data_IF_014050947158
#
_entry.id   IF_014050947158
#
_cell.length_a   1.000
_cell.length_b   1.000
_cell.length_c   1.000
_cell.angle_alpha   90.00
_cell.angle_beta   90.00
_cell.angle_gamma   90.00
#
_symmetry.space_group_name_H-M   'P 1'
#
loop_
_entity.id
_entity.type
_entity.pdbx_description
1 polymer ?
#
# COMPACT_ATOMS: atom_id res chain seq x y z
N UNK A 1 -42.38 -33.90 8.61
CA UNK A 1 -42.65 -34.41 9.75
C UNK A 1 -43.86 -35.79 10.11
N UNK A 2 -42.97 -36.87 9.51
CA UNK A 2 -44.23 -37.76 9.98
C UNK A 2 -43.40 -38.91 11.07
N UNK A 3 -44.27 -39.41 11.72
CA UNK A 3 -44.32 -40.23 13.54
C UNK A 3 -45.88 -41.05 13.29
N UNK A 4 -46.36 -41.52 12.69
CA UNK A 4 -47.19 -43.13 13.10
C UNK A 4 -46.63 -43.73 14.60
N UNK A 5 -48.16 -43.42 15.51
CA UNK A 5 -47.93 -44.08 17.00
C UNK A 5 -48.58 -45.50 16.14
N UNK A 6 -48.03 -46.35 16.74
CA UNK A 6 -48.55 -47.73 16.47
C UNK A 6 -48.99 -47.72 17.77
N UNK A 7 -50.37 -48.79 18.19
CA UNK A 7 -50.80 -48.79 19.52
C UNK A 7 -50.22 -50.77 19.58
N UNK A 8 -50.26 -51.29 20.68
CA UNK A 8 -50.23 -52.70 21.11
C UNK A 8 -51.32 -53.02 21.82
N UNK A 9 -52.17 -53.50 22.10
CA UNK A 9 -53.17 -54.36 22.90
C UNK A 9 -53.16 -55.73 22.61
N UNK A 10 -51.79 -56.41 23.10
CA UNK A 10 -52.52 -57.93 24.38
C UNK A 10 -53.17 -59.04 23.50
N UNK A 11 -52.37 -59.69 23.13
CA UNK A 11 -53.30 -61.09 22.40
C UNK A 11 -52.09 -62.18 23.13
N UNK A 12 -51.70 -62.21 23.86
CA UNK A 12 -50.72 -62.57 24.30
C UNK A 12 -51.33 -63.88 25.43
N UNK A 13 -52.69 -64.06 25.93
CA UNK A 13 -53.18 -64.92 26.53
C UNK A 13 -52.60 -66.78 26.26
N UNK A 14 -51.50 -66.70 27.62
CA UNK A 14 -50.50 -67.67 27.28
C UNK A 14 -51.36 -69.37 27.48
N UNK A 15 -51.36 -69.97 26.20
CA UNK A 15 -52.22 -71.21 26.09
C UNK A 15 -51.23 -72.39 27.15
N UNK A 16 -51.30 -72.04 28.45
CA UNK A 16 -51.01 -73.29 29.60
C UNK A 16 -51.96 -74.31 29.13
N UNK A 17 -51.68 -75.29 29.24
CA UNK A 17 -52.36 -76.81 29.16
C UNK A 17 -52.53 -77.37 27.84
N UNK A 18 -51.95 -77.91 26.84
CA UNK A 18 -52.31 -78.99 25.79
C UNK A 18 -51.10 -79.72 25.96
N UNK A 19 -50.89 -80.23 27.44
CA UNK A 19 -50.23 -81.53 27.88
C UNK A 19 -49.81 -82.92 26.70
N UNK A 20 -50.87 -83.02 26.32
CA UNK A 20 -51.26 -84.53 25.36
C UNK A 20 -50.99 -84.43 23.98
N UNK A 21 -50.74 -83.30 23.28
CA UNK A 21 -50.71 -83.27 21.95
C UNK A 21 -48.98 -82.51 22.00
N UNK A 22 -48.17 -82.68 23.04
CA UNK A 22 -46.71 -82.40 23.16
C UNK A 22 -45.57 -83.20 21.65
N UNK A 23 -46.54 -84.37 21.44
CA UNK A 23 -46.01 -85.17 20.38
C UNK A 23 -46.94 -85.77 19.61
N UNK A 24 -46.87 -85.41 18.22
CA UNK A 24 -47.65 -85.59 17.14
C UNK A 24 -47.38 -86.89 16.54
N UNK A 25 -47.83 -88.43 16.12
CA UNK A 25 -47.52 -89.42 15.46
C UNK A 25 -48.25 -89.16 14.13
N UNK A 26 -47.57 -89.38 12.98
CA UNK A 26 -47.56 -89.12 11.66
C UNK A 26 -48.03 -90.68 10.87
N UNK A 27 -48.25 -90.61 9.75
CA UNK A 27 -48.36 -92.15 9.03
C UNK A 27 -48.64 -93.05 9.99
N UNK A 28 -49.92 -92.98 10.47
CA UNK A 28 -50.61 -94.26 11.05
C UNK A 28 -51.38 -95.12 10.75
N UNK A 29 -50.86 -96.00 10.34
CA UNK A 29 -52.08 -96.99 9.25
C UNK A 29 -53.22 -97.39 10.21
N UNK A 30 -53.93 -97.28 9.77
CA UNK A 30 -55.25 -98.51 9.77
C UNK A 30 -55.11 -99.69 10.11
N UNK A 31 -54.48 -100.40 9.89
CA UNK A 31 -54.42 -101.59 9.91
C UNK A 31 -52.74 -102.14 9.69
N UNK A 32 -51.84 -102.83 10.45
CA UNK A 32 -50.80 -103.21 10.03
C UNK A 32 -50.74 -105.05 9.85
N UNK A 33 -50.00 -105.59 8.93
CA UNK A 33 -49.72 -106.79 8.70
C UNK A 33 -49.50 -107.93 9.74
N UNK A 34 -49.85 -108.69 10.12
CA UNK A 34 -49.16 -109.27 11.65
C UNK A 34 -47.91 -109.98 10.57
N UNK A 35 -46.88 -110.09 11.72
CA UNK A 35 -45.70 -110.76 11.79
C UNK A 35 -44.79 -110.10 10.69
N UNK A 36 -44.99 -108.63 10.39
CA UNK A 36 -44.00 -107.57 9.91
C UNK A 36 -43.84 -106.36 10.95
N UNK A 37 -42.58 -105.79 10.45
CA UNK A 37 -42.06 -104.88 11.56
C UNK A 37 -42.87 -103.59 11.47
N UNK A 38 -43.29 -102.81 12.23
CA UNK A 38 -43.74 -101.58 12.09
C UNK A 38 -42.89 -100.33 12.73
N UNK A 39 -42.60 -99.70 11.70
CA UNK A 39 -41.91 -98.47 11.90
C UNK A 39 -43.37 -97.35 12.33
N UNK A 40 -42.98 -96.40 13.54
CA UNK A 40 -43.92 -95.96 14.46
C UNK A 40 -43.56 -94.31 13.97
N UNK A 41 -44.03 -93.61 13.28
CA UNK A 41 -43.46 -92.23 12.84
C UNK A 41 -43.84 -91.05 13.79
N UNK A 42 -43.07 -90.17 14.24
CA UNK A 42 -43.23 -89.10 15.37
C UNK A 42 -42.64 -88.25 15.29
N UNK A 43 -43.09 -86.82 15.60
CA UNK A 43 -42.72 -85.21 15.27
C UNK A 43 -42.61 -84.43 17.05
N UNK A 44 -41.94 -83.87 17.02
CA UNK A 44 -41.99 -83.08 18.57
C UNK A 44 -42.54 -81.62 17.72
N UNK A 45 -43.60 -81.10 19.19
CA UNK A 45 -43.77 -79.36 19.18
C UNK A 45 -42.59 -78.84 19.65
N UNK A 46 -42.63 -77.71 18.62
CA UNK A 46 -41.27 -76.64 18.95
C UNK A 46 -41.17 -76.12 20.54
N UNK A 47 -42.16 -76.52 21.47
CA UNK A 47 -41.61 -76.01 22.57
C UNK A 47 -41.36 -78.01 23.85
N UNK A 48 -41.19 -78.82 22.63
CA UNK A 48 -41.17 -80.18 23.50
C UNK A 48 -39.23 -80.45 23.31
N UNK A 49 -39.01 -80.72 24.49
CA UNK A 49 -37.68 -81.01 25.09
C UNK A 49 -37.30 -82.40 24.98
N UNK A 50 -37.27 -83.45 24.40
CA UNK A 50 -37.26 -84.82 25.02
C UNK A 50 -36.15 -85.32 25.32
N UNK A 51 -36.19 -86.55 26.29
CA UNK A 51 -35.17 -86.95 27.41
C UNK A 51 -34.64 -88.42 27.21
N UNK A 52 -33.47 -88.89 27.46
CA UNK A 52 -32.86 -90.63 27.76
C UNK A 52 -33.94 -91.39 28.17
N UNK A 53 -34.65 -91.16 28.72
CA UNK A 53 -35.81 -92.18 29.18
C UNK A 53 -37.46 -92.25 28.88
N UNK A 54 -37.95 -90.85 27.76
CA UNK A 54 -38.75 -90.84 26.99
C UNK A 54 -39.34 -92.44 26.15
N UNK A 55 -40.20 -92.87 26.17
CA UNK A 55 -40.36 -93.83 25.41
C UNK A 55 -41.59 -93.95 24.70
N UNK A 56 -41.73 -94.79 23.79
CA UNK A 56 -43.22 -94.66 23.51
C UNK A 56 -43.46 -96.44 22.91
N UNK A 57 -44.61 -96.54 23.87
CA UNK A 57 -45.57 -97.95 24.05
C UNK A 57 -46.71 -97.96 22.78
N UNK A 58 -46.90 -99.18 22.51
CA UNK A 58 -48.20 -99.84 21.96
C UNK A 58 -49.00 -100.18 23.28
N UNK A 59 -50.19 -99.91 23.28
CA UNK A 59 -51.24 -99.99 24.45
C UNK A 59 -52.06 -100.37 23.51
N UNK A 60 -52.96 -101.72 24.59
CA UNK A 60 -54.57 -101.37 24.31
C UNK A 60 -55.58 -100.57 24.52
N UNK A 61 -56.50 -99.73 23.64
CA UNK A 61 -57.38 -98.94 23.87
C UNK A 61 -57.98 -99.00 25.07
N UNK A 62 -58.72 -98.38 25.77
CA UNK A 62 -58.58 -97.88 26.96
C UNK A 62 -57.91 -98.09 28.27
N UNK A 63 -56.34 -98.45 28.30
CA UNK A 63 -55.70 -98.83 29.09
C UNK A 63 -55.72 -97.38 30.47
N UNK A 64 -55.27 -97.42 31.56
CA UNK A 64 -55.31 -96.44 32.52
C UNK A 64 -54.50 -96.06 33.35
N UNK A 65 -53.29 -96.97 33.08
CA UNK A 65 -52.00 -96.30 33.95
C UNK A 65 -51.07 -96.70 33.09
N UNK A 66 -49.52 -96.54 32.50
CA UNK A 66 -49.00 -95.81 31.79
C UNK A 66 -47.89 -97.64 31.81
N UNK A 67 -48.15 -98.73 33.09
CA UNK A 67 -47.87 -99.76 33.27
C UNK A 67 -48.62 -100.67 32.28
N UNK A 68 -49.81 -100.32 31.82
CA UNK A 68 -50.34 -101.34 30.87
C UNK A 68 -49.71 -101.73 29.45
N UNK A 69 -48.88 -101.03 29.02
CA UNK A 69 -47.72 -100.48 27.91
C UNK A 69 -47.73 -102.85 27.50
N UNK A 70 -47.96 -103.04 26.59
CA UNK A 70 -47.69 -104.32 25.75
C UNK A 70 -46.31 -104.40 25.14
N UNK A 71 -45.82 -103.36 24.23
CA UNK A 71 -44.66 -103.49 23.87
C UNK A 71 -43.93 -101.80 24.12
N UNK A 72 -42.51 -102.10 24.24
CA UNK A 72 -42.36 -100.13 24.22
C UNK A 72 -40.88 -100.91 23.48
N UNK A 73 -40.31 -99.11 23.09
CA UNK A 73 -39.16 -98.75 22.34
C UNK A 73 -38.56 -97.33 23.12
N UNK A 74 -37.34 -97.48 23.50
CA UNK A 74 -37.15 -95.82 24.36
C UNK A 74 -36.90 -94.81 22.36
N UNK A 75 -36.69 -93.58 23.35
CA UNK A 75 -36.43 -92.85 22.14
C UNK A 75 -35.20 -92.39 21.68
N UNK A 76 -34.89 -92.26 20.62
CA UNK A 76 -33.42 -91.90 20.48
C UNK A 76 -33.47 -90.33 20.43
N UNK A 77 -32.66 -89.85 20.93
CA UNK A 77 -32.53 -88.18 21.32
C UNK A 77 -31.61 -88.25 19.80
N UNK A 78 -32.80 -87.17 18.87
CA UNK A 78 -31.76 -86.27 17.51
C UNK A 78 -30.91 -86.26 18.01
N UNK A 79 -29.56 -86.22 16.59
CA UNK A 79 -28.36 -85.67 17.34
C UNK A 79 -28.28 -84.28 17.01
N UNK A 80 -29.29 -83.41 16.46
CA UNK A 80 -28.78 -82.01 15.89
C UNK A 80 -30.29 -81.81 16.46
N UNK A 81 -30.21 -81.40 17.20
CA UNK A 81 -32.17 -80.43 17.53
C UNK A 81 -31.89 -79.40 17.04
N UNK A 82 -31.09 -78.54 15.80
CA UNK A 82 -31.10 -77.27 15.50
C UNK A 82 -31.20 -77.25 13.76
N UNK A 83 -31.50 -78.45 13.09
CA UNK A 83 -31.17 -78.75 11.92
C UNK A 83 -32.66 -79.03 11.60
N UNK A 84 -34.13 -77.85 10.50
CA UNK A 84 -35.02 -77.62 10.90
C UNK A 84 -35.63 -79.44 9.68
N UNK A 85 -34.91 -80.07 9.23
CA UNK A 85 -34.83 -80.83 8.38
C UNK A 85 -34.84 -82.33 9.12
N UNK A 86 -34.83 -82.33 10.99
CA UNK A 86 -34.89 -83.14 11.58
C UNK A 86 -36.16 -83.40 12.18
N UNK A 87 -37.10 -82.57 12.22
CA UNK A 87 -38.66 -82.59 12.95
C UNK A 87 -39.49 -84.36 13.03
N UNK A 88 -38.94 -85.16 12.03
CA UNK A 88 -39.62 -86.32 12.29
C UNK A 88 -38.99 -87.19 12.72
N UNK A 89 -39.25 -87.94 13.67
CA UNK A 89 -38.28 -88.95 13.89
C UNK A 89 -38.79 -90.47 13.66
N UNK A 90 -38.54 -91.81 14.07
CA UNK A 90 -38.65 -93.13 14.03
C UNK A 90 -38.14 -93.78 15.16
N UNK A 91 -39.30 -94.62 15.03
CA UNK A 91 -39.33 -96.26 15.88
C UNK A 91 -39.64 -97.45 15.53
N UNK A 92 -38.59 -98.76 15.47
CA UNK A 92 -39.33 -99.46 14.77
C UNK A 92 -39.67 -100.92 16.00
N UNK A 93 -40.82 -101.21 15.88
CA UNK A 93 -40.90 -102.59 16.63
C UNK A 93 -40.77 -103.74 15.65
N UNK A 94 -40.57 -104.50 16.12
CA UNK A 94 -39.85 -105.77 15.84
C UNK A 94 -41.08 -106.52 15.76
N UNK A 95 -41.61 -107.02 14.81
CA UNK A 95 -42.69 -107.91 14.46
C UNK A 95 -43.00 -109.17 16.18
N UNK A 96 -42.01 -109.72 16.34
CA UNK A 96 -41.81 -110.95 17.66
C UNK A 96 -42.81 -110.12 18.94
N UNK A 97 -42.19 -108.79 19.25
CA UNK A 97 -42.84 -108.60 20.26
C UNK A 97 -44.45 -107.59 19.63
N UNK A 98 -44.77 -107.83 18.87
CA UNK A 98 -46.30 -107.19 18.89
C UNK A 98 -47.73 -107.89 18.79
N UNK A 99 -48.83 -107.34 18.90
CA UNK A 99 -49.57 -107.87 19.28
C UNK A 99 -50.15 -109.00 18.13
N UNK A 100 -51.11 -110.15 18.68
CA UNK A 100 -51.55 -111.01 17.85
C UNK A 100 -52.99 -111.62 17.84
N UNK A 101 -53.38 -110.33 18.11
CA UNK A 101 -55.34 -110.57 18.19
C UNK A 101 -56.05 -109.47 17.53
N UNK A 102 -57.21 -109.43 17.58
CA UNK A 102 -57.74 -108.48 16.93
C UNK A 102 -57.81 -107.05 17.33
N UNK A 103 -57.39 -107.05 18.20
CA UNK A 103 -57.67 -106.13 19.97
C UNK A 103 -57.42 -104.30 18.77
N UNK A 104 -57.95 -103.42 19.29
CA UNK A 104 -57.13 -101.59 18.93
C UNK A 104 -56.18 -101.72 19.72
N UNK A 105 -55.13 -101.11 19.03
CA UNK A 105 -53.69 -100.58 19.51
C UNK A 105 -54.06 -99.07 19.50
N UNK A 106 -53.00 -98.46 20.34
CA UNK A 106 -52.41 -97.18 20.13
C UNK A 106 -51.10 -96.92 20.62
N UNK A 107 -50.03 -96.07 19.84
CA UNK A 107 -49.10 -95.41 20.16
C UNK A 107 -49.37 -94.58 21.34
N UNK A 108 -48.16 -94.19 22.27
CA UNK A 108 -48.30 -93.36 23.30
C UNK A 108 -47.43 -93.09 23.69
N UNK A 109 -46.98 -91.94 23.64
CA UNK A 109 -45.27 -91.19 23.76
C UNK A 109 -45.63 -91.15 25.36
N UNK A 110 -44.21 -91.53 26.35
CA UNK A 110 -44.59 -91.32 27.56
C UNK A 110 -42.72 -90.86 27.90
N UNK A 111 -42.94 -89.78 28.92
CA UNK A 111 -41.83 -89.14 29.18
C UNK A 111 -40.81 -90.24 30.51
N UNK A 112 -39.53 -89.25 30.83
CA UNK A 112 -39.49 -89.39 31.64
C UNK A 112 -39.86 -89.57 33.38
N UNK A 113 -41.03 -88.63 33.62
CA UNK A 113 -41.82 -88.51 34.58
C UNK A 113 -42.79 -89.44 34.67
N UNK A 114 -43.47 -90.09 33.50
CA UNK A 114 -44.29 -91.41 33.46
C UNK A 114 -45.80 -90.66 32.80
N UNK A 115 -44.82 -89.46 32.19
CA UNK A 115 -46.83 -88.57 31.92
C UNK A 115 -46.84 -88.75 30.21
N UNK A 116 -48.14 -88.74 29.61
CA UNK A 116 -47.92 -89.39 28.38
C UNK A 116 -48.31 -87.77 27.60
N UNK A 117 -47.29 -87.69 26.57
CA UNK A 117 -47.16 -86.72 25.62
C UNK A 117 -47.76 -86.39 24.55
N UNK A 118 -48.32 -87.54 24.51
CA UNK A 118 -48.96 -87.84 22.45
C UNK A 118 -49.50 -89.16 22.55
N UNK A 119 -50.56 -89.29 21.99
CA UNK A 119 -51.38 -90.71 21.75
C UNK A 119 -51.52 -91.08 19.90
N UNK A 120 -51.38 -91.60 19.28
CA UNK A 120 -52.28 -91.99 17.96
C UNK A 120 -53.21 -92.14 17.42
N UNK A 121 -53.48 -92.04 16.64
CA UNK A 121 -55.38 -92.78 16.19
C UNK A 121 -55.08 -94.31 16.72
N UNK A 122 -56.14 -95.34 16.40
CA UNK A 122 -56.34 -96.26 16.88
C UNK A 122 -55.87 -97.34 15.79
N UNK A 123 -55.78 -98.27 15.97
CA UNK A 123 -55.09 -99.49 14.94
C UNK A 123 -55.09 -100.96 15.08
N UNK A 124 -55.04 -102.01 14.22
CA UNK A 124 -55.64 -103.21 14.42
C UNK A 124 -54.35 -103.95 14.06
N UNK A 125 -54.05 -104.82 14.14
CA UNK A 125 -53.17 -106.21 13.42
C UNK A 125 -53.69 -107.06 12.89
N UNK A 126 -53.85 -107.15 11.29
CA UNK A 126 -54.98 -107.71 10.63
C UNK A 126 -54.50 -107.19 9.09
N UNK A 127 -54.71 -108.00 8.49
CA UNK A 127 -54.83 -107.68 6.91
C UNK A 127 -55.54 -107.14 6.17
N UNK A 128 -55.38 -105.99 5.27
CA UNK A 128 -56.42 -105.02 4.50
C UNK A 128 -57.24 -106.20 3.09
N UNK A 129 -58.31 -106.40 3.22
CA UNK A 129 -58.79 -107.16 1.99
C UNK A 129 -60.09 -106.25 1.23
N UNK A 130 -59.48 -105.07 0.32
CA UNK A 130 -60.31 -104.46 -0.52
C UNK A 130 -60.64 -105.55 -2.10
N UNK A 131 -61.62 -106.36 -2.00
CA UNK A 131 -62.39 -106.81 -3.07
C UNK A 131 -63.57 -106.49 -3.68
N UNK A 132 -63.60 -106.36 -5.28
CA UNK A 132 -64.69 -105.50 -5.92
C UNK A 132 -65.71 -105.13 -5.34
N UNK A 133 -65.37 -103.76 -6.19
CA UNK A 133 -66.71 -102.49 -6.44
C UNK A 133 -66.30 -102.45 -7.72
N UNK A 134 -66.93 -103.03 -8.71
CA UNK A 134 -67.15 -102.95 -10.31
C UNK A 134 -68.38 -101.61 -10.74
N UNK A 135 -67.63 -100.22 -11.04
CA UNK A 135 -68.51 -99.31 -10.90
C UNK A 135 -69.08 -99.33 -12.78
N UNK A 136 -70.56 -99.66 -12.90
CA UNK A 136 -70.74 -99.56 -14.31
C UNK A 136 -71.31 -98.48 -14.21
N UNK A 137 -70.80 -97.34 -15.87
CA UNK A 137 -71.16 -96.16 -15.64
C UNK A 137 -72.22 -96.36 -17.19
N UNK A 138 -72.90 -95.66 -17.83
CA UNK A 138 -74.18 -95.45 -18.28
C UNK A 138 -73.59 -94.19 -19.53
N UNK A 139 -73.57 -95.03 -21.05
CA UNK A 139 -73.15 -94.03 -22.13
C UNK A 139 -72.85 -92.65 -22.49
N UNK A 140 -74.02 -92.20 -21.93
CA UNK A 140 -74.20 -90.52 -21.75
C UNK A 140 -73.25 -89.61 -21.04
N UNK A 141 -73.24 -90.66 -19.69
CA UNK A 141 -72.03 -89.98 -18.69
C UNK A 141 -70.55 -89.95 -19.45
N UNK A 142 -70.37 -90.65 -20.02
CA UNK A 142 -68.81 -90.96 -21.21
C UNK A 142 -68.88 -89.88 -22.07
N UNK A 143 -70.01 -88.95 -22.41
CA UNK A 143 -70.00 -88.30 -23.56
C UNK A 143 -69.39 -86.97 -22.82
N UNK A 144 -70.54 -87.02 -21.91
CA UNK A 144 -70.17 -85.61 -20.79
C UNK A 144 -68.76 -85.72 -20.07
N UNK A 145 -68.00 -86.77 -19.87
CA UNK A 145 -66.73 -87.03 -18.93
C UNK A 145 -65.81 -86.44 -20.29
N UNK A 146 -66.17 -86.87 -21.77
CA UNK A 146 -64.79 -87.24 -22.49
C UNK A 146 -65.37 -85.34 -22.71
N UNK A 147 -66.15 -84.81 -23.10
CA UNK A 147 -66.37 -83.16 -23.59
C UNK A 147 -65.45 -82.47 -22.02
N UNK A 148 -65.89 -82.72 -20.90
CA UNK A 148 -65.31 -82.00 -19.84
C UNK A 148 -63.90 -82.67 -19.87
N UNK A 149 -63.05 -83.70 -19.96
CA UNK A 149 -61.56 -83.96 -20.33
C UNK A 149 -60.89 -83.22 -21.32
N UNK A 150 -61.68 -82.61 -22.44
CA UNK A 150 -61.33 -82.02 -23.78
C UNK A 150 -61.68 -80.46 -23.13
N UNK A 151 -62.01 -79.84 -22.23
CA UNK A 151 -62.22 -78.62 -21.62
C UNK A 151 -61.18 -78.28 -21.15
N UNK A 152 -60.77 -79.79 -19.59
CA UNK A 152 -59.61 -79.51 -18.99
C UNK A 152 -58.32 -79.57 -19.23
N UNK A 153 -58.50 -80.04 -21.15
CA UNK A 153 -56.97 -80.36 -21.58
C UNK A 153 -56.78 -79.09 -22.45
N UNK A 154 -57.59 -77.96 -22.43
CA UNK A 154 -57.49 -76.85 -23.28
C UNK A 154 -56.85 -75.93 -22.13
N UNK A 155 -57.82 -76.19 -20.74
CA UNK A 155 -57.37 -75.15 -19.81
C UNK A 155 -56.38 -75.16 -19.09
N UNK A 156 -55.55 -76.49 -19.38
CA UNK A 156 -54.51 -76.78 -18.46
C UNK A 156 -53.38 -76.39 -19.76
N UNK A 157 -53.52 -76.06 -20.97
CA UNK A 157 -52.57 -75.72 -22.26
C UNK A 157 -52.62 -74.26 -21.89
N UNK A 158 -53.80 -73.16 -21.22
CA UNK A 158 -53.65 -71.98 -21.38
C UNK A 158 -53.15 -71.47 -20.33
N UNK A 159 -52.81 -72.14 -18.90
CA UNK A 159 -52.61 -72.35 -17.70
C UNK A 159 -50.90 -72.53 -17.94
N UNK A 160 -50.46 -73.75 -18.96
CA UNK A 160 -49.00 -74.13 -18.95
C UNK A 160 -48.50 -72.66 -19.69
N UNK A 161 -49.05 -72.13 -21.36
CA UNK A 161 -48.86 -71.18 -21.72
C UNK A 161 -48.99 -69.71 -20.95
N UNK A 162 -49.77 -69.56 -20.05
CA UNK A 162 -49.77 -68.40 -18.92
C UNK A 162 -48.58 -68.49 -17.97
N UNK A 163 -48.11 -70.38 -17.30
CA UNK A 163 -47.09 -69.74 -16.53
C UNK A 163 -45.65 -69.90 -17.00
N UNK A 164 -45.95 -70.70 -18.47
CA UNK A 164 -44.27 -70.21 -19.20
C UNK A 164 -44.23 -68.63 -19.72
N UNK A 165 -45.28 -67.77 -19.93
CA UNK A 165 -44.95 -66.56 -19.91
C UNK A 165 -45.00 -65.46 -18.87
N UNK A 166 -45.24 -66.05 -17.65
CA UNK A 166 -44.84 -65.44 -16.03
C UNK A 166 -43.40 -65.93 -15.89
N UNK A 167 -43.13 -67.10 -15.87
CA UNK A 167 -41.98 -67.54 -15.93
C UNK A 167 -40.68 -66.43 -16.86
N UNK A 168 -41.17 -66.23 -17.79
CA UNK A 168 -40.35 -65.80 -18.72
C UNK A 168 -40.09 -64.08 -18.20
N UNK A 169 -41.07 -63.67 -17.78
CA UNK A 169 -41.31 -62.13 -17.24
C UNK A 169 -40.93 -61.60 -16.26
N UNK A 170 -40.67 -62.98 -15.33
CA UNK A 170 -39.99 -63.06 -13.80
C UNK A 170 -38.36 -62.65 -14.07
N UNK A 171 -38.08 -63.89 -15.29
CA UNK A 171 -36.33 -63.84 -15.73
C UNK A 171 -36.30 -62.56 -15.84
N UNK A 172 -37.04 -61.81 -17.31
CA UNK A 172 -36.37 -60.64 -17.62
C UNK A 172 -36.51 -59.52 -16.45
N UNK A 173 -37.52 -59.28 -15.90
CA UNK A 173 -37.13 -58.72 -14.32
C UNK A 173 -36.32 -58.29 -13.77
N UNK A 174 -35.88 -59.89 -13.17
CA UNK A 174 -34.84 -60.23 -12.47
C UNK A 174 -33.78 -59.80 -13.41
N UNK A 175 -33.34 -60.35 -14.61
CA UNK A 175 -32.09 -59.30 -15.39
C UNK A 175 -32.26 -57.70 -15.12
N UNK A 176 -33.28 -57.43 -15.67
CA UNK A 176 -33.20 -56.17 -15.44
C UNK A 176 -33.07 -55.46 -13.93
N UNK A 177 -33.82 -56.00 -12.70
CA UNK A 177 -33.06 -55.66 -11.70
C UNK A 177 -31.48 -56.05 -11.22
N UNK A 178 -30.86 -56.78 -12.03
CA UNK A 178 -29.82 -57.27 -11.48
C UNK A 178 -28.84 -56.14 -12.43
N UNK A 179 -29.15 -55.90 -13.58
CA UNK A 179 -28.40 -54.62 -14.11
C UNK A 179 -28.63 -53.12 -13.75
N UNK A 180 -30.15 -52.85 -13.42
CA UNK A 180 -29.58 -51.85 -12.60
C UNK A 180 -29.15 -51.37 -11.12
N UNK A 181 -28.92 -52.85 -10.27
CA UNK A 181 -27.86 -52.36 -9.30
C UNK A 181 -26.53 -52.41 -9.74
N UNK A 182 -26.26 -53.36 -10.92
CA UNK A 182 -24.34 -53.22 -11.05
C UNK A 182 -24.28 -51.31 -11.39
N UNK A 183 -25.75 -51.10 -12.01
CA UNK A 183 -25.16 -49.39 -12.68
C UNK A 183 -25.16 -48.40 -11.67
N UNK A 184 -26.29 -48.91 -10.73
CA UNK A 184 -26.08 -48.16 -9.19
C UNK A 184 -25.29 -48.38 -8.72
N UNK A 185 -24.21 -49.48 -8.18
CA UNK A 185 -23.17 -49.62 -7.55
C UNK A 185 -21.85 -49.22 -8.51
N UNK A 186 -21.56 -49.09 -9.79
CA UNK A 186 -21.36 -48.10 -10.87
C UNK A 186 -21.18 -46.57 -10.35
N UNK A 187 -22.23 -46.40 -10.21
CA UNK A 187 -22.87 -44.42 -9.71
C UNK A 187 -22.44 -44.54 -8.51
N UNK A 188 -22.40 -45.14 -7.76
CA UNK A 188 -21.60 -45.10 -6.00
C UNK A 188 -20.25 -44.82 -6.20
N UNK A 189 -19.66 -45.67 -7.08
CA UNK A 189 -18.21 -45.83 -7.18
C UNK A 189 -17.64 -44.50 -7.86
N UNK A 190 -18.62 -44.21 -8.84
CA UNK A 190 -18.50 -42.59 -9.40
C UNK A 190 -18.22 -41.25 -8.63
N UNK A 191 -19.11 -41.74 -7.70
CA UNK A 191 -19.45 -40.22 -6.69
C UNK A 191 -18.87 -40.22 -5.56
N UNK A 192 -18.23 -41.24 -5.57
CA UNK A 192 -17.20 -41.32 -4.33
C UNK A 192 -15.71 -40.90 -4.83
N UNK A 193 -15.86 -41.24 -5.95
CA UNK A 193 -14.18 -40.81 -7.04
C UNK A 193 -14.36 -39.27 -6.80
N UNK A 194 -15.50 -38.41 -7.11
CA UNK A 194 -15.82 -36.91 -7.38
C UNK A 194 -16.01 -36.20 -6.11
N UNK A 195 -16.46 -37.15 -5.18
CA UNK A 195 -16.37 -36.55 -3.89
C UNK A 195 -14.74 -36.49 -3.21
N UNK A 196 -14.27 -37.48 -3.69
CA UNK A 196 -12.73 -37.30 -3.05
C UNK A 196 -11.80 -36.13 -3.75
N UNK A 197 -12.02 -36.07 -5.63
CA UNK A 197 -11.35 -35.06 -6.22
C UNK A 197 -11.90 -33.67 -5.73
N UNK A 198 -13.25 -33.55 -5.51
CA UNK A 198 -13.47 -32.25 -4.41
C UNK A 198 -12.69 -32.11 -3.92
N UNK A 199 -12.37 -32.95 -2.37
CA UNK A 199 -12.07 -32.37 -1.09
C UNK A 199 -10.34 -32.55 -1.41
N UNK A 200 -9.87 -33.67 -2.88
CA UNK A 200 -8.43 -32.73 -2.65
C UNK A 200 -7.90 -31.89 -3.70
N UNK A 201 -9.02 -30.90 -4.83
CA UNK A 201 -8.90 -29.72 -4.56
C UNK A 201 -9.13 -28.62 -3.84
N UNK A 202 -10.01 -28.86 -2.93
CA UNK A 202 -10.28 -28.23 -1.78
C UNK A 202 -8.85 -28.16 -0.96
N UNK A 203 -8.89 -29.02 -0.75
CA UNK A 203 -7.14 -28.91 0.16
C UNK A 203 -6.25 -28.39 -0.63
N UNK A 204 -6.02 -28.30 -2.30
CA UNK A 204 -5.22 -27.57 -2.65
C UNK A 204 -5.41 -26.33 -2.45
N UNK A 205 -6.43 -25.78 -3.02
CA UNK A 205 -7.02 -24.77 -2.98
C UNK A 205 -7.00 -24.15 -1.55
N UNK A 206 -7.07 -24.51 -0.42
CA UNK A 206 -6.90 -23.82 0.91
C UNK A 206 -5.25 -23.88 1.00
N UNK A 207 -4.14 -24.65 0.61
CA UNK A 207 -3.31 -24.61 0.25
C UNK A 207 -2.36 -22.91 0.15
N UNK A 208 -2.97 -23.06 -1.94
CA UNK A 208 -2.99 -22.16 -2.14
C UNK A 208 -3.12 -20.64 -1.58
N UNK A 209 -4.63 -20.48 -1.12
CA UNK A 209 -4.86 -19.21 -0.20
C UNK A 209 -4.08 -19.28 0.97
N UNK A 210 -3.57 -20.10 1.83
CA UNK A 210 -2.51 -20.06 2.81
C UNK A 210 -1.06 -19.11 2.24
N UNK A 211 -0.84 -19.77 1.31
CA UNK A 211 0.63 -19.10 0.60
C UNK A 211 0.33 -18.14 -0.18
N UNK A 212 -0.44 -17.55 -0.63
CA UNK A 212 -1.17 -16.28 -0.80
C UNK A 212 -1.25 -15.32 0.04
N UNK A 213 -1.32 -15.76 1.17
CA UNK A 213 -1.73 -14.71 2.51
C UNK A 213 -0.64 -14.38 2.82
N UNK A 214 0.23 -15.89 3.27
CA UNK A 214 1.78 -15.48 3.88
C UNK A 214 2.70 -14.40 2.97
N UNK A 215 2.36 -14.54 1.39
CA UNK A 215 3.32 -13.75 0.66
C UNK A 215 2.95 -12.58 0.73
N UNK A 216 1.27 -12.19 0.84
CA UNK A 216 0.78 -11.06 0.79
C UNK A 216 1.57 -10.33 2.39
N UNK A 217 1.30 -10.35 2.82
CA UNK A 217 1.83 -10.55 4.59
C UNK A 217 3.25 -9.58 4.79
N UNK A 218 4.11 -10.77 3.50
CA UNK A 218 5.44 -10.58 3.43
C UNK A 218 5.67 -9.35 2.87
N UNK A 219 5.08 -8.90 1.61
CA UNK A 219 4.74 -8.24 0.72
C UNK A 219 4.12 -6.53 1.45
N UNK A 220 3.52 -6.99 2.12
CA UNK A 220 2.99 -5.42 3.54
C UNK A 220 3.84 -5.75 4.66
N UNK A 221 4.69 -6.43 4.80
CA UNK A 221 6.09 -6.01 6.21
C UNK A 221 6.92 -5.18 4.95
N UNK A 222 7.45 -5.75 3.78
CA UNK A 222 8.61 -4.96 3.37
C UNK A 222 8.23 -3.60 2.83
N UNK A 223 6.60 -3.40 2.54
CA UNK A 223 6.36 -2.00 1.94
C UNK A 223 6.48 -1.47 3.38
N UNK A 224 5.79 -1.46 4.31
CA UNK A 224 6.24 -1.07 5.22
C UNK A 224 7.53 -0.53 5.77
N UNK A 225 8.07 -1.27 5.85
CA UNK A 225 9.75 -1.21 5.79
C UNK A 225 10.10 -0.01 4.89
N UNK A 226 9.99 -0.05 3.34
CA UNK A 226 10.21 0.79 2.31
C UNK A 226 9.29 2.03 2.45
N UNK A 227 8.88 2.23 3.57
CA UNK A 227 7.63 3.29 3.93
C UNK A 227 8.60 4.34 4.70
N UNK A 228 8.88 3.67 5.32
CA UNK A 228 9.70 4.46 7.13
C UNK A 228 11.10 4.56 6.29
N UNK A 229 11.42 3.94 5.19
CA UNK A 229 13.00 4.12 4.84
C UNK A 229 12.56 5.20 3.35
N UNK A 230 11.67 5.39 3.17
CA UNK A 230 11.02 6.85 2.10
C UNK A 230 10.92 8.04 3.23
N UNK A 231 10.13 7.59 3.80
CA UNK A 231 10.25 8.89 5.53
C UNK A 231 11.92 8.98 6.10
N UNK A 232 12.30 8.32 6.49
CA UNK A 232 13.34 9.20 6.94
C UNK A 232 14.64 9.63 5.65
N UNK A 233 14.58 9.25 4.10
CA UNK A 233 15.24 10.05 2.88
C UNK A 233 14.71 10.99 3.09
N UNK A 234 13.17 11.15 3.06
CA UNK A 234 12.47 12.58 3.24
C UNK A 234 12.61 13.59 4.05
N UNK A 235 12.80 12.89 4.91
CA UNK A 235 13.75 13.62 6.29
C UNK A 235 15.28 14.13 6.22
N UNK A 236 15.53 13.48 5.69
CA UNK A 236 17.14 13.72 5.40
C UNK A 236 17.48 14.68 4.17
N UNK A 237 16.34 14.60 3.22
CA UNK A 237 16.62 15.52 2.19
C UNK A 237 16.03 16.77 2.66
N UNK A 238 14.94 16.88 3.56
CA UNK A 238 14.37 17.80 4.05
C UNK A 238 15.44 19.16 5.03
N UNK A 239 16.35 18.04 5.41
CA UNK A 239 17.18 18.81 6.69
C UNK A 239 18.40 19.45 6.05
N UNK A 240 18.82 18.67 4.91
CA UNK A 240 19.86 18.86 4.17
C UNK A 240 19.62 20.34 2.69
N UNK A 241 18.24 20.44 2.69
CA UNK A 241 17.83 21.67 2.06
C UNK A 241 17.34 22.56 2.64
N UNK A 242 17.76 22.37 4.28
CA UNK A 242 17.73 23.77 5.04
C UNK A 242 19.04 24.17 5.96
N UNK A 243 20.14 23.10 4.93
CA UNK A 243 21.30 23.22 5.33
C UNK A 243 22.27 24.31 4.11
N UNK A 244 21.71 23.79 3.32
CA UNK A 244 21.72 24.04 2.01
C UNK A 244 21.22 25.43 1.51
N UNK A 245 20.01 26.20 2.20
CA UNK A 245 19.27 27.23 2.30
C UNK A 245 19.97 28.01 3.19
N UNK A 246 20.49 28.24 4.35
CA UNK A 246 21.01 28.46 5.36
C UNK A 246 22.56 28.85 4.69
N UNK A 247 23.59 27.79 3.84
CA UNK A 247 24.81 28.03 3.34
C UNK A 247 24.83 29.28 2.77
N UNK A 248 23.44 29.10 1.33
CA UNK A 248 23.36 30.23 0.46
C UNK A 248 23.15 31.77 0.90
N UNK A 249 22.02 31.50 2.19
CA UNK A 249 21.77 33.47 2.91
C UNK A 249 23.42 33.94 3.64
N UNK A 250 23.98 32.82 3.69
CA UNK A 250 25.48 32.92 4.32
C UNK A 250 26.34 33.41 3.53
N UNK A 251 26.02 33.05 2.18
CA UNK A 251 27.09 33.61 1.61
C UNK A 251 26.58 34.93 0.22
N UNK A 252 25.53 35.18 0.49
CA UNK A 252 24.61 35.73 0.39
C UNK A 252 25.20 37.55 0.98
N UNK A 253 25.13 37.00 2.15
CA UNK A 253 25.35 38.17 3.37
C UNK A 253 26.71 38.65 3.00
N UNK A 254 27.40 37.47 3.22
CA UNK A 254 29.27 37.56 2.82
C UNK A 254 29.80 38.54 1.30
N UNK A 255 28.89 38.37 0.50
CA UNK A 255 28.81 38.75 -1.01
C UNK A 255 28.76 39.87 -1.12
N UNK A 256 27.27 40.73 -0.24
CA UNK A 256 26.98 42.18 0.03
C UNK A 256 28.47 42.42 1.06
N UNK A 257 28.52 41.66 2.28
CA UNK A 257 29.84 42.37 2.66
C UNK A 257 31.08 43.07 1.88
N UNK A 258 31.53 41.90 1.04
CA UNK A 258 32.68 42.26 0.01
C UNK A 258 31.99 43.22 -0.72
N UNK A 259 30.90 43.21 -0.83
CA UNK A 259 31.24 44.31 -2.10
C UNK A 259 30.65 46.22 -1.48
N UNK A 260 30.55 45.90 -0.16
CA UNK A 260 30.09 47.24 0.57
C UNK A 260 31.93 47.76 0.80
N UNK A 261 32.71 46.54 1.43
CA UNK A 261 34.11 46.87 1.79
C UNK A 261 34.80 47.26 0.23
N UNK A 262 34.46 46.71 -0.96
CA UNK A 262 35.31 47.12 -2.24
C UNK A 262 34.81 48.31 -2.65
N UNK A 263 33.10 48.86 -2.37
CA UNK A 263 33.34 50.36 -2.50
C UNK A 263 33.89 51.03 -1.45
N UNK A 264 33.91 50.85 -0.43
CA UNK A 264 34.64 51.29 0.76
C UNK A 264 36.18 51.29 0.54
N UNK A 265 36.88 50.66 -0.07
CA UNK A 265 37.98 50.48 -0.59
C UNK A 265 37.98 51.23 -1.67
N UNK A 266 37.31 51.51 -2.59
CA UNK A 266 37.23 52.30 -4.32
C UNK A 266 37.22 53.85 -3.33
N UNK A 267 36.29 54.29 -2.63
CA UNK A 267 36.18 55.49 -2.17
C UNK A 267 37.82 55.88 -1.63
N UNK A 268 38.13 54.95 -0.51
CA UNK A 268 39.21 55.45 0.12
C UNK A 268 41.08 55.99 -0.81
N UNK A 269 40.74 55.00 -1.81
CA UNK A 269 41.79 54.88 -3.16
C UNK A 269 41.11 56.19 -4.03
N UNK A 270 40.02 56.86 -4.09
CA UNK A 270 39.74 58.34 -4.62
C UNK A 270 40.10 59.44 -3.82
N UNK A 271 39.66 59.21 -2.51
CA UNK A 271 40.24 60.24 -1.87
C UNK A 271 41.45 59.92 -1.06
N UNK A 272 42.50 59.19 -1.34
CA UNK A 272 44.00 59.02 -1.02
C UNK A 272 44.54 59.82 -2.36
N UNK A 273 44.24 59.55 -3.77
CA UNK A 273 44.22 60.25 -4.84
C UNK A 273 44.28 61.65 -4.74
N UNK A 274 42.92 62.38 -4.50
CA UNK A 274 42.80 63.16 -4.25
C UNK A 274 43.61 64.16 -3.46
N UNK A 275 44.07 63.49 -2.19
CA UNK A 275 44.71 64.02 -1.18
C UNK A 275 46.39 63.92 -1.71
N UNK A 276 46.54 62.85 -2.41
CA UNK A 276 48.25 63.00 -3.31
C UNK A 276 47.74 64.35 -4.19
N UNK A 277 47.23 64.53 -4.82
CA UNK A 277 47.32 65.41 -6.15
C UNK A 277 47.46 67.18 -5.04
N UNK A 278 46.41 67.41 -3.79
CA UNK A 278 46.33 68.17 -3.35
C UNK A 278 47.81 68.63 -2.68
N UNK A 279 48.35 67.33 -1.77
CA UNK A 279 49.91 67.34 -1.88
C UNK A 279 50.91 67.55 -2.75
N UNK A 280 50.47 67.54 -3.69
CA UNK A 280 51.28 67.68 -4.42
C UNK A 280 51.52 69.26 -5.05
N UNK A 281 49.96 69.71 -5.27
CA UNK A 281 49.80 71.33 -5.57
C UNK A 281 50.21 72.20 -4.29
N UNK A 282 49.88 71.69 -3.19
CA UNK A 282 50.80 72.24 -1.60
C UNK A 282 52.37 72.40 -1.77
N UNK A 283 52.96 71.32 -2.50
CA UNK A 283 54.38 70.80 -2.51
C UNK A 283 54.99 72.12 -3.61
N UNK A 284 53.87 71.94 -4.29
CA UNK A 284 54.44 73.51 -6.04
C UNK A 284 54.45 74.48 -5.57
N UNK A 285 53.45 74.84 -4.20
CA UNK A 285 53.05 76.20 -4.11
C UNK A 285 54.21 76.86 -2.51
N UNK A 286 54.67 75.81 -1.66
CA UNK A 286 55.56 75.71 -1.39
C UNK A 286 56.50 76.24 -1.70
N UNK A 287 57.34 75.10 -2.58
CA UNK A 287 58.55 75.23 -3.51
C UNK A 287 58.15 77.09 -4.67
N UNK A 288 57.05 77.44 -4.93
CA UNK A 288 57.01 78.59 -5.80
C UNK A 288 57.49 79.85 -4.41
N UNK A 289 56.69 79.62 -3.32
CA UNK A 289 56.69 80.40 -2.29
C UNK A 289 58.71 80.19 -1.78
N UNK A 290 59.18 79.79 -1.52
CA UNK A 290 60.74 79.51 -1.84
C UNK A 290 61.34 80.18 -2.73
N UNK A 291 60.99 79.81 -3.91
CA UNK A 291 61.90 81.14 -4.78
C UNK A 291 61.29 82.44 -4.74
N UNK A 292 59.86 82.77 -4.36
CA UNK A 292 59.58 84.23 -4.14
C UNK A 292 60.51 84.39 -2.97
N UNK A 293 61.01 83.91 -1.93
CA UNK A 293 61.55 84.23 -0.71
C UNK A 293 62.96 84.55 -1.09
N UNK A 294 63.87 83.17 -1.78
CA UNK A 294 64.98 83.63 -2.28
C UNK A 294 64.78 84.91 -2.93
N UNK A 295 64.20 85.07 -3.99
CA UNK A 295 64.11 86.48 -5.32
C UNK A 295 64.01 87.59 -4.32
N UNK A 296 62.82 87.37 -3.10
CA UNK A 296 63.10 88.81 -2.13
C UNK A 296 64.34 88.96 -1.08
N UNK A 297 64.69 87.87 -0.93
CA UNK A 297 65.69 87.94 0.38
C UNK A 297 67.40 88.50 -0.59
N UNK A 298 67.60 88.12 -1.98
CA UNK A 298 68.18 88.99 -3.35
C UNK A 298 67.78 90.14 -3.13
N UNK A 299 66.52 90.43 -3.44
CA UNK A 299 66.61 91.99 -3.49
C UNK A 299 66.44 92.64 -2.56
N UNK A 300 66.49 92.16 -0.90
CA UNK A 300 66.58 92.75 0.03
C UNK A 300 68.20 93.35 0.80
N UNK A 301 68.79 92.12 -0.35
CA UNK A 301 70.44 92.26 0.26
C UNK A 301 70.96 93.77 -1.18
N UNK A 302 70.52 93.55 -2.48
CA UNK A 302 70.71 94.24 -3.41
C UNK A 302 69.96 95.89 -2.34
N UNK A 303 69.01 95.81 -2.57
CA UNK A 303 68.66 97.28 -1.68
C UNK A 303 69.46 97.66 -0.21
N UNK A 304 70.11 96.78 0.38
CA UNK A 304 70.74 96.60 1.78
C UNK A 304 72.15 97.24 0.81
N UNK A 305 73.04 96.59 0.19
CA UNK A 305 74.19 97.21 -0.29
C UNK A 305 73.97 98.65 -1.31
N UNK A 306 73.43 98.86 -1.48
CA UNK A 306 72.23 100.12 -1.88
C UNK A 306 72.36 100.98 -1.54
N UNK A 307 71.78 100.85 0.16
CA UNK A 307 71.69 101.77 1.20
C UNK A 307 72.77 101.95 1.82
N UNK A 308 73.70 100.61 2.04
CA UNK A 308 75.37 101.29 2.24
C UNK A 308 76.02 101.65 1.31
N UNK A 309 75.66 102.09 0.03
CA UNK A 309 76.66 102.82 -0.86
C UNK A 309 75.58 104.07 -0.76
N UNK A 310 74.19 104.32 -0.24
CA UNK A 310 74.43 106.01 -0.13
C UNK A 310 74.27 106.17 1.32
N UNK A 311 74.68 105.38 2.15
CA UNK A 311 74.89 105.67 2.93
C UNK A 311 76.49 106.22 3.41
N UNK A 312 77.47 105.69 2.19
CA UNK A 312 78.46 105.97 2.12
C UNK A 312 79.12 107.12 1.37
N UNK A 313 78.40 107.54 0.65
CA UNK A 313 78.29 109.04 -0.35
C UNK A 313 77.30 110.15 0.66
N UNK A 314 76.18 109.69 1.36
CA UNK A 314 76.25 110.52 2.39
C UNK A 314 77.41 111.01 3.28
N UNK A 315 78.14 110.02 3.55
CA UNK A 315 79.46 110.14 4.63
C UNK A 315 80.53 110.97 3.80
N UNK A 316 80.77 110.64 2.24
CA UNK A 316 81.58 111.18 1.19
C UNK A 316 80.80 113.16 1.07
N UNK A 317 79.96 113.04 1.40
CA UNK A 317 79.13 114.27 1.01
C UNK A 317 79.14 115.14 2.14
N UNK A 318 78.69 114.33 3.14
CA UNK A 318 79.11 115.24 5.05
C UNK A 318 80.55 115.32 4.90
N UNK A 319 81.50 114.35 4.91
CA UNK A 319 82.80 115.24 4.60
C UNK A 319 83.20 116.13 3.54
N UNK A 320 83.03 116.51 2.34
CA UNK A 320 82.51 117.60 1.47
C UNK A 320 82.11 118.78 2.16
N UNK A 321 80.69 118.22 2.63
CA UNK A 321 80.60 119.72 3.55
C UNK A 321 81.01 120.46 4.69
N UNK A 322 81.82 119.41 5.49
CA UNK A 322 82.11 119.87 6.31
C UNK A 322 83.91 120.19 6.10
N UNK A 323 84.40 119.91 4.60
CA UNK A 323 85.27 120.61 4.10
C UNK A 323 84.94 121.99 3.64
N UNK A 324 83.95 122.15 2.89
CA UNK A 324 83.37 123.26 2.43
C UNK A 324 83.06 124.38 3.73
N UNK A 325 83.10 123.74 4.76
CA UNK A 325 82.25 124.14 6.01
C UNK A 325 83.68 125.09 6.76
N UNK A 326 84.76 124.18 7.07
CA UNK A 326 85.87 124.88 6.93
C UNK A 326 86.59 125.85 5.70
N UNK A 327 86.28 126.03 4.93
CA UNK A 327 86.23 126.90 3.69
C UNK A 327 85.70 127.71 3.40
N UNK A 328 84.86 127.95 3.56
CA UNK A 328 83.44 128.95 4.08
C UNK A 328 84.28 129.43 5.57
N UNK A 329 84.51 129.13 6.72
CA UNK A 329 85.06 129.78 7.86
C UNK A 329 86.76 130.30 7.33
N UNK A 330 87.05 129.94 6.61
CA UNK A 330 88.31 130.32 6.11
C UNK A 330 88.70 131.18 5.29
N UNK A 331 86.93 131.44 4.34
CA UNK A 331 87.33 132.54 3.61
C UNK A 331 86.47 133.99 4.03
N UNK A 332 85.04 133.50 5.68
CA UNK A 332 85.13 134.38 6.45
C UNK A 332 85.67 134.75 6.92
N UNK A 333 87.33 134.16 7.58
CA UNK A 333 88.21 135.10 8.45
C UNK A 333 89.48 135.54 7.02
N UNK A 334 89.59 135.51 5.93
CA UNK A 334 90.04 135.98 4.93
C UNK A 334 89.26 136.99 4.83
N UNK A 335 88.08 137.12 4.53
CA UNK A 335 87.43 138.23 4.43
C UNK A 335 86.95 139.02 5.70
N UNK A 336 87.07 138.76 6.61
CA UNK A 336 87.52 139.97 8.14
C UNK A 336 88.63 140.34 8.10
N UNK A 337 90.07 139.71 7.39
CA UNK A 337 91.27 140.22 7.48
C UNK A 337 91.41 140.59 6.31
N UNK A 338 90.24 141.14 5.40
CA UNK A 338 90.30 141.74 4.28
C UNK A 338 89.38 143.34 4.82
N UNK A 339 88.39 142.81 5.59
CA UNK A 339 87.82 144.01 5.97
C UNK A 339 88.80 144.56 7.18
N UNK A 340 89.73 144.12 7.82
CA UNK A 340 90.27 144.90 8.67
C UNK A 340 91.61 146.04 8.09
N UNK A 341 92.25 145.22 6.48
CA UNK A 341 92.77 145.58 5.84
C UNK A 341 92.14 147.10 4.85
N UNK A 342 91.37 146.90 4.81
CA UNK A 342 90.42 147.92 4.44
C UNK A 342 89.76 149.08 4.77
N UNK A 343 89.97 148.48 6.45
CA UNK A 343 89.50 149.80 7.46
C UNK A 343 90.86 150.44 7.75
N UNK A 344 92.24 149.90 7.90
CA UNK A 344 93.32 150.07 8.19
C UNK A 344 94.20 150.86 6.73
N UNK A 345 93.37 150.99 5.54
CA UNK A 345 93.73 151.93 4.30
C UNK A 345 93.15 152.82 4.43
N UNK A 346 91.55 153.09 4.87
CA UNK A 346 90.77 153.64 5.15
C UNK A 346 91.32 155.06 6.25
N UNK A 347 92.10 155.06 7.35
CA UNK A 347 92.14 155.49 8.59
C UNK A 347 93.70 156.35 8.20
N UNK A 348 94.31 155.84 6.66
CA UNK A 348 95.23 156.91 6.78
C UNK A 348 95.13 158.08 5.55
N UNK A 349 93.80 158.08 4.67
CA UNK A 349 93.30 159.22 4.30
C UNK A 349 92.63 160.61 5.08
N UNK A 350 92.44 160.58 6.09
CA UNK A 350 92.16 161.73 6.76
C UNK A 350 90.44 162.28 5.94
N UNK A 351 89.85 161.59 6.12
CA UNK A 351 88.09 162.07 5.44
C UNK A 351 87.38 161.56 6.37
N UNK A 352 86.80 163.73 7.13
CA UNK A 352 85.94 163.34 7.91
C UNK A 352 84.55 162.56 7.96
N UNK A 353 84.22 162.60 9.56
CA UNK A 353 82.23 162.87 9.13
C UNK A 353 81.89 161.45 9.55
N UNK A 354 81.00 161.24 10.97
CA UNK A 354 79.54 161.00 10.83
C UNK A 354 78.82 162.10 9.64
N UNK A 355 77.85 160.62 8.92
CA UNK A 355 77.11 160.86 7.52
C UNK A 355 76.30 159.70 7.59
N UNK A 356 75.07 159.38 8.60
CA UNK A 356 74.05 158.46 8.25
C UNK A 356 73.01 160.12 8.09
N UNK A 357 72.28 159.71 6.56
CA UNK A 357 70.81 158.80 6.64
C UNK A 357 70.84 158.32 5.34
N UNK A 358 69.32 157.77 5.45
CA UNK A 358 68.03 157.38 4.44
C UNK A 358 68.36 157.30 2.85
N UNK A 359 67.54 156.47 2.21
CA UNK A 359 66.53 156.16 2.49
C UNK A 359 66.25 155.60 0.92
N UNK A 360 65.23 154.28 0.71
CA UNK A 360 64.16 153.93 -0.02
C UNK A 360 64.95 153.63 -1.67
N UNK A 361 64.84 152.42 -1.90
CA UNK A 361 63.68 151.74 -2.37
C UNK A 361 64.00 152.05 -4.04
N UNK A 362 63.90 150.84 -4.83
CA UNK A 362 62.92 150.06 -5.89
C UNK A 362 62.72 148.58 -5.57
N UNK A 363 61.50 148.05 -5.73
CA UNK A 363 60.72 148.08 -6.89
C UNK A 363 61.31 147.05 -7.95
N UNK A 364 60.80 146.34 -8.96
CA UNK A 364 59.64 145.61 -8.81
C UNK A 364 59.51 144.39 -9.59
N UNK A 365 58.84 143.27 -10.04
CA UNK A 365 57.96 142.58 -10.68
C UNK A 365 58.77 141.31 -10.59
N UNK A 366 58.03 140.33 -10.86
CA UNK A 366 56.37 139.88 -10.90
C UNK A 366 55.83 138.32 -11.31
N UNK A 367 55.34 137.80 -10.71
CA UNK A 367 53.67 138.13 -10.46
C UNK A 367 53.03 136.56 -9.98
N UNK A 368 52.30 136.09 -9.08
CA UNK A 368 50.90 137.32 -9.10
C UNK A 368 50.06 136.78 -9.49
N UNK A 369 48.89 135.82 -8.96
CA UNK A 369 47.53 135.63 -9.55
C UNK A 369 47.00 134.73 -7.86
N UNK A 370 46.40 135.54 -7.57
CA UNK A 370 45.01 134.74 -7.05
C UNK A 370 43.53 135.31 -7.85
N UNK A 371 42.95 134.18 -8.14
CA UNK A 371 41.36 134.45 -8.20
C UNK A 371 40.30 132.80 -8.95
N UNK A 372 38.97 133.06 -8.22
CA UNK A 372 38.39 131.35 -8.20
C UNK A 372 37.32 131.59 -9.69
N UNK A 373 36.82 130.55 -9.58
CA UNK A 373 35.66 130.77 -10.57
C UNK A 373 34.71 129.20 -10.98
N UNK A 374 33.47 128.92 -10.58
CA UNK A 374 32.71 127.71 -11.14
C UNK A 374 32.82 128.15 -12.34
N UNK A 375 31.52 127.25 -13.07
CA UNK A 375 30.33 126.93 -14.40
C UNK A 375 30.74 126.10 -15.37
N UNK A 376 30.07 125.12 -15.46
CA UNK A 376 29.32 124.73 -16.52
C UNK A 376 29.85 124.03 -17.82
N UNK A 377 29.76 122.69 -18.33
CA UNK A 377 29.79 122.19 -19.52
C UNK A 377 29.02 121.38 -20.36
N UNK A 378 28.78 120.32 -20.17
CA UNK A 378 28.34 118.94 -21.28
C UNK A 378 28.49 118.75 -22.25
N UNK A 379 28.11 118.50 -23.38
CA UNK A 379 28.65 116.97 -23.76
C UNK A 379 28.59 116.44 -24.88
N UNK A 380 28.43 115.12 -25.51
CA UNK A 380 28.26 114.12 -26.17
C UNK A 380 29.45 113.94 -27.49
N UNK A 381 28.90 112.61 -27.87
CA UNK A 381 29.66 111.95 -29.49
C UNK A 381 31.15 111.97 -29.79
N UNK A 382 31.56 111.20 -30.71
CA UNK A 382 30.63 110.33 -30.90
C UNK A 382 31.81 109.22 -32.46
N UNK A 383 31.47 108.34 -32.50
CA UNK A 383 31.23 107.23 -33.83
C UNK A 383 31.47 105.62 -33.46
N UNK A 384 30.00 105.30 -33.05
CA UNK A 384 29.70 104.30 -33.94
C UNK A 384 30.67 103.02 -34.08
N UNK A 385 29.98 101.66 -33.98
CA UNK A 385 28.70 100.88 -34.12
C UNK A 385 29.05 99.75 -33.74
N UNK A 386 27.93 98.79 -33.92
CA UNK A 386 26.34 99.06 -33.73
C UNK A 386 25.26 98.11 -32.85
N UNK A 387 24.18 97.61 -33.16
CA UNK A 387 23.31 97.34 -31.81
C UNK A 387 23.22 95.95 -31.66
N UNK A 388 22.62 95.34 -30.25
CA UNK A 388 22.30 94.04 -29.85
C UNK A 388 20.91 93.82 -30.92
N UNK A 389 19.97 92.77 -29.70
CA UNK A 389 20.42 91.33 -28.56
C UNK A 389 19.51 90.21 -29.58
N UNK A 390 18.32 89.70 -29.13
CA UNK A 390 17.92 88.81 -27.18
C UNK A 390 17.47 87.59 -27.55
N UNK A 391 17.29 87.47 -26.12
CA UNK A 391 16.69 86.40 -25.24
C UNK A 391 15.84 85.47 -25.99
N UNK A 392 15.80 84.18 -25.12
CA UNK A 392 14.20 83.18 -25.16
C UNK A 392 13.90 83.01 -25.78
N UNK A 393 13.51 81.68 -26.45
CA UNK A 393 12.09 80.86 -25.75
C UNK A 393 12.06 79.93 -25.76
N UNK A 394 11.79 78.86 -25.71
CA UNK A 394 10.67 77.21 -25.89
C UNK A 394 11.54 76.50 -26.34
N UNK A 395 11.79 75.61 -26.01
CA UNK A 395 10.19 74.32 -25.50
C UNK A 395 10.11 73.36 -26.72
N UNK A 396 9.57 72.51 -26.37
CA UNK A 396 8.43 70.97 -27.04
C UNK A 396 9.47 69.74 -27.02
N UNK A 397 9.12 68.91 -26.60
CA UNK A 397 8.91 67.17 -27.16
C UNK A 397 9.16 67.19 -28.81
N UNK A 398 9.96 65.94 -28.52
CA UNK A 398 9.30 64.36 -29.60
C UNK A 398 10.25 63.45 -29.05
N UNK A 399 10.14 62.18 -28.01
CA UNK A 399 8.87 61.39 -28.31
C UNK A 399 9.63 60.22 -29.54
N UNK A 400 10.35 59.36 -28.88
CA UNK A 400 10.23 57.96 -29.78
C UNK A 400 10.89 56.85 -28.79
N UNK A 401 9.41 56.15 -28.13
CA UNK A 401 9.04 54.79 -28.80
C UNK A 401 10.42 53.91 -28.44
N UNK A 402 9.77 53.16 -27.39
CA UNK A 402 9.09 51.73 -27.49
C UNK A 402 10.47 50.47 -27.18
N UNK A 403 10.03 49.71 -26.03
CA UNK A 403 10.65 48.71 -25.82
C UNK A 403 11.28 47.59 -27.08
N UNK A 404 12.47 47.59 -26.64
CA UNK A 404 13.43 46.12 -27.24
C UNK A 404 13.19 45.14 -26.16
N UNK A 405 12.62 44.23 -25.58
CA UNK A 405 13.09 43.07 -25.37
C UNK A 405 13.31 41.89 -26.76
N UNK A 406 14.80 41.60 -26.71
CA UNK A 406 14.88 40.76 -27.03
C UNK A 406 14.52 39.33 -27.02
N UNK A 407 13.05 39.29 -27.49
CA UNK A 407 12.63 37.61 -27.39
C UNK A 407 13.91 36.82 -27.91
N UNK A 408 14.54 36.20 -27.10
CA UNK A 408 15.12 34.90 -27.12
C UNK A 408 14.39 33.74 -27.97
N UNK A 409 14.41 33.38 -28.89
CA UNK A 409 13.50 32.12 -29.62
C UNK A 409 13.86 31.07 -28.33
N UNK A 410 13.19 31.20 -27.77
CA UNK A 410 12.58 29.55 -27.14
C UNK A 410 11.90 28.76 -28.13
N UNK A 411 12.18 27.89 -28.46
CA UNK A 411 11.97 27.08 -29.12
C UNK A 411 10.84 26.48 -28.51
N UNK A 412 9.88 26.92 -29.02
CA UNK A 412 8.44 26.31 -28.19
C UNK A 412 8.05 24.23 -28.33
N UNK A 413 8.61 24.33 -27.84
CA UNK A 413 8.72 22.07 -27.46
C UNK A 413 6.86 22.37 -27.09
N UNK A 414 6.08 21.82 -27.97
CA UNK A 414 5.37 21.53 -27.92
C UNK A 414 5.02 20.66 -27.01
N UNK A 415 4.67 20.62 -25.50
CA UNK A 415 4.59 19.26 -24.70
C UNK A 415 3.40 19.00 -24.77
N UNK A 416 3.18 17.13 -24.58
CA UNK A 416 1.93 17.20 -24.15
C UNK A 416 1.93 16.97 -23.10
N UNK A 417 0.57 17.19 -22.72
CA UNK A 417 0.16 17.07 -21.50
C UNK A 417 -0.92 16.30 -20.88
N UNK A 418 -0.64 15.66 -20.24
CA UNK A 418 -1.98 14.51 -19.12
C UNK A 418 -3.21 15.06 -18.93
N UNK A 419 -4.07 15.10 -19.11
CA UNK A 419 -4.91 15.99 -18.35
C UNK A 419 -5.78 15.59 -16.85
N UNK A 420 -5.07 14.35 -17.06
CA UNK A 420 -5.68 13.93 -15.54
C UNK A 420 -5.06 13.86 -14.17
N UNK A 421 -3.34 13.55 -14.30
CA UNK A 421 -1.90 13.95 -13.62
C UNK A 421 -1.07 15.06 -13.64
N UNK A 422 -1.45 16.01 -15.04
CA UNK A 422 -0.23 17.05 -14.96
C UNK A 422 0.92 16.57 -15.62
N UNK A 423 1.39 14.78 -16.09
CA UNK A 423 2.58 14.54 -15.91
C UNK A 423 2.88 15.29 -17.63
N UNK A 424 3.75 15.68 -17.84
CA UNK A 424 4.49 16.60 -18.94
C UNK A 424 5.43 15.88 -20.01
N UNK A 425 5.08 15.72 -21.12
CA UNK A 425 5.83 14.78 -22.03
C UNK A 425 6.18 15.39 -23.23
N UNK A 426 7.44 14.68 -23.95
CA UNK A 426 7.98 15.25 -24.88
C UNK A 426 7.39 15.49 -26.32
N UNK A 427 6.76 16.33 -27.57
CA UNK A 427 6.40 15.79 -28.45
C UNK A 427 7.01 14.35 -29.20
N UNK A 428 8.27 14.45 -29.55
CA UNK A 428 8.79 13.29 -29.66
C UNK A 428 8.10 12.02 -29.31
N UNK A 429 7.21 11.83 -28.16
CA UNK A 429 7.09 10.48 -27.17
C UNK A 429 5.35 10.34 -27.41
N UNK A 430 4.35 10.58 -28.35
CA UNK A 430 3.34 10.70 -28.53
C UNK A 430 2.72 9.52 -28.49
N UNK A 431 2.99 8.77 -28.58
CA UNK A 431 2.78 6.60 -28.45
C UNK A 431 3.16 6.96 -26.84
N UNK A 432 3.45 7.25 -26.17
CA UNK A 432 4.14 7.25 -24.71
C UNK A 432 2.99 8.19 -23.93
N UNK A 433 2.75 8.98 -24.56
CA UNK A 433 1.18 10.14 -23.96
C UNK A 433 0.34 9.31 -23.92
N UNK A 434 -0.20 8.46 -25.19
CA UNK A 434 -0.90 7.92 -25.26
C UNK A 434 -1.46 6.64 -24.40
N UNK A 435 -0.61 6.09 -24.61
CA UNK A 435 -0.31 4.96 -23.68
C UNK A 435 -0.43 5.30 -22.17
N UNK A 436 0.20 6.37 -21.47
CA UNK A 436 -0.30 6.79 -20.51
C UNK A 436 -1.56 7.52 -19.87
N UNK A 437 -2.35 8.34 -21.24
CA UNK A 437 -3.47 8.81 -21.30
C UNK A 437 -4.67 7.54 -21.05
N UNK A 438 -4.27 6.49 -21.37
CA UNK A 438 -4.90 5.07 -21.90
C UNK A 438 -4.90 4.13 -20.26
N UNK A 439 -3.86 4.14 -19.43
CA UNK A 439 -3.78 3.66 -18.24
C UNK A 439 -4.73 4.28 -17.62
N UNK A 440 -5.43 5.68 -17.38
CA UNK A 440 -6.23 6.05 -16.74
C UNK A 440 -7.55 6.05 -17.27
N UNK A 441 -8.06 5.06 -17.96
CA UNK A 441 -8.90 4.83 -18.54
C UNK A 441 -9.11 3.45 -18.22
N UNK A 442 -8.34 2.48 -17.58
CA UNK A 442 -8.44 1.23 -17.16
C UNK A 442 -8.61 1.47 -15.44
#
# INVERSE_FOLDING_TARGET
MEKTIDEPPTSAVLLEHCSFSQVVFSSVEKFYVPGGDVTCYYSFTQQFVPRRKDWIGIFKVGWKTTREYYTFMWVALPSDLNKESTKQQEVQFKAYYLPKDDEHYQFCYVDQDGVVRGASIPFQFRPETEEDIVVVTTKGKVEEIEQHNEELLQENQELKDSCASLQKQNSDAQAELQSKQEALEALQSINKKLEQKMEEQKACWETELLQLKEYNQKISSENEKMGLRVEQLQAQLSTQQKEMEELVLRDQDKTEQLQRLKNENSQLVLSLTEQKEQKMKLEQTVENMKKKETMARKKQQELKDENFALSRTLSDNKIVSDVLKREKEKLERENDILKKENNRLVDYMGLHSDSSPDQTQSSDQGAGRQNPGLVYGNPYSGIQESSPPPSLHAAVHADKVREQTPKKQQMQISCLNCPVCGEVFPPTEEQVYEDHVFCHSL
#
